data_IF_116511100667
#
_entry.id   IF_116511100667
#
_cell.length_a   1.000
_cell.length_b   1.000
_cell.length_c   1.000
_cell.angle_alpha   90.00
_cell.angle_beta   90.00
_cell.angle_gamma   90.00
#
_symmetry.space_group_name_H-M   'P 1'
#
loop_
_entity.id
_entity.type
_entity.pdbx_description
1 polymer ?
#
# COMPACT_ATOMS: atom_id res chain seq x y z
N UNK A 1 -0.72 -3.47 -25.93
CA UNK A 1 0.71 -3.19 -25.84
C UNK A 1 1.08 -4.25 -24.35
N UNK A 2 2.34 -4.62 -24.03
CA UNK A 2 3.00 -5.97 -23.94
C UNK A 2 3.10 -5.93 -21.98
N UNK A 3 3.25 -4.51 -21.83
CA UNK A 3 2.91 -4.13 -20.13
C UNK A 3 2.77 -3.10 -19.94
N UNK A 4 2.38 -2.81 -18.34
CA UNK A 4 1.76 -1.65 -18.18
C UNK A 4 2.81 -0.99 -17.82
N UNK A 5 4.54 -1.17 -17.87
CA UNK A 5 5.08 -0.17 -17.94
C UNK A 5 5.35 0.45 -19.52
N UNK A 6 5.16 -0.28 -20.44
CA UNK A 6 5.28 0.50 -21.52
C UNK A 6 3.98 1.16 -22.22
N UNK A 7 2.69 0.72 -21.22
CA UNK A 7 1.32 1.46 -21.26
C UNK A 7 1.75 3.19 -21.06
N UNK A 8 2.39 2.81 -19.36
CA UNK A 8 2.65 4.08 -19.00
C UNK A 8 3.78 5.36 -20.10
N UNK A 9 4.76 4.64 -20.75
CA UNK A 9 5.67 5.51 -21.30
C UNK A 9 4.90 5.56 -22.44
N UNK A 10 3.42 5.22 -22.96
CA UNK A 10 3.57 5.95 -23.95
C UNK A 10 2.27 7.22 -23.88
N UNK A 11 1.98 7.22 -22.57
CA UNK A 11 1.16 8.28 -22.09
C UNK A 11 1.97 9.86 -22.35
N UNK A 12 0.93 10.62 -22.93
CA UNK A 12 1.40 11.93 -23.76
C UNK A 12 0.78 13.04 -22.22
N UNK A 13 -0.11 13.12 -21.82
CA UNK A 13 -0.97 13.84 -21.50
C UNK A 13 -1.65 13.81 -19.33
N UNK A 14 -1.74 14.43 -18.88
CA UNK A 14 -2.45 14.06 -17.27
C UNK A 14 -4.06 13.68 -17.99
N UNK A 15 -4.36 12.93 -16.88
CA UNK A 15 -6.07 12.63 -17.13
C UNK A 15 -6.25 11.24 -16.50
N UNK A 16 -7.66 10.76 -16.94
CA UNK A 16 -8.02 9.55 -16.57
C UNK A 16 -7.97 8.55 -17.94
N UNK A 17 -7.18 7.59 -17.73
CA UNK A 17 -6.91 6.71 -18.88
C UNK A 17 -7.31 5.40 -18.68
N UNK A 18 -7.35 4.57 -19.91
CA UNK A 18 -6.89 2.90 -19.24
C UNK A 18 -5.88 2.57 -20.17
N UNK A 19 -5.38 1.66 -19.55
CA UNK A 19 -3.66 0.74 -20.59
C UNK A 19 -4.44 -0.79 -20.04
N UNK A 20 -4.32 -1.29 -21.47
CA UNK A 20 -4.76 -2.91 -21.95
C UNK A 20 -3.12 -3.28 -22.33
N UNK A 21 -3.31 -4.37 -21.03
CA UNK A 21 -2.45 -5.45 -21.22
C UNK A 21 -3.25 -6.68 -22.11
N UNK A 22 -2.36 -7.33 -22.70
CA UNK A 22 -2.84 -8.85 -23.61
C UNK A 22 -1.48 -9.61 -23.49
N UNK A 23 -1.85 -10.63 -22.63
CA UNK A 23 -0.96 -11.35 -22.82
C UNK A 23 -1.64 -12.30 -23.44
N UNK A 24 -0.82 -13.88 -24.15
CA UNK A 24 -1.64 -14.95 -24.61
C UNK A 24 -2.65 -15.98 -24.72
N UNK A 25 -2.64 -15.81 -22.79
CA UNK A 25 -4.27 -16.40 -22.23
C UNK A 25 -4.75 -15.20 -21.56
N UNK A 26 -4.70 -13.85 -21.34
CA UNK A 26 -5.33 -13.04 -20.72
C UNK A 26 -5.34 -11.58 -20.99
N UNK A 27 -6.12 -10.76 -20.84
CA UNK A 27 -6.35 -9.42 -20.91
C UNK A 27 -6.66 -8.23 -20.20
N UNK A 28 -5.93 -7.24 -19.31
CA UNK A 28 -5.63 -6.81 -18.11
C UNK A 28 -6.14 -5.39 -18.88
N UNK A 29 -7.20 -4.50 -17.78
CA UNK A 29 -7.17 -3.17 -18.20
C UNK A 29 -6.94 -2.20 -17.21
N UNK A 30 -6.56 -1.15 -17.18
CA UNK A 30 -6.13 -0.74 -16.09
C UNK A 30 -6.59 0.31 -15.97
N UNK A 31 -7.62 0.70 -15.11
CA UNK A 31 -8.06 2.28 -15.29
C UNK A 31 -7.07 2.98 -14.22
N UNK A 32 -7.01 4.28 -14.52
CA UNK A 32 -5.76 5.18 -14.41
C UNK A 32 -6.30 6.56 -13.91
N UNK A 33 -5.40 7.44 -12.81
CA UNK A 33 -5.11 8.62 -13.38
C UNK A 33 -4.23 8.92 -13.42
N UNK A 34 -3.66 9.57 -14.71
CA UNK A 34 -2.15 10.37 -14.95
C UNK A 34 -1.65 11.72 -14.98
N UNK A 35 -0.90 11.94 -13.69
CA UNK A 35 -0.38 12.77 -13.73
C UNK A 35 1.34 12.91 -14.66
N UNK A 36 0.79 13.91 -15.61
CA UNK A 36 2.11 13.62 -16.53
C UNK A 36 2.85 15.13 -16.81
N UNK A 37 4.28 15.12 -16.34
CA UNK A 37 4.82 16.24 -15.87
C UNK A 37 6.06 16.54 -16.88
N UNK A 38 6.20 17.56 -17.47
CA UNK A 38 7.27 17.69 -18.63
C UNK A 38 8.37 18.17 -18.20
N UNK A 39 9.63 17.52 -18.84
CA UNK A 39 10.64 17.80 -17.59
C UNK A 39 11.14 17.67 -16.48
N UNK A 40 12.26 17.96 -15.85
CA UNK A 40 12.58 17.52 -14.49
C UNK A 40 11.86 18.16 -13.16
N UNK A 41 11.36 17.56 -12.69
CA UNK A 41 10.79 17.58 -11.08
C UNK A 41 11.26 17.94 -9.97
N UNK A 42 11.30 18.77 -8.86
CA UNK A 42 12.01 18.74 -7.87
C UNK A 42 10.88 18.74 -7.03
N UNK A 43 10.81 17.81 -5.84
CA UNK A 43 9.75 17.61 -4.95
C UNK A 43 10.72 18.59 -3.62
N UNK A 44 10.52 19.76 -2.99
CA UNK A 44 10.93 19.84 -2.48
C UNK A 44 10.32 20.53 -1.15
N UNK A 45 8.97 20.40 -0.89
CA UNK A 45 7.80 20.85 0.28
C UNK A 45 7.70 22.10 0.18
N UNK A 46 7.38 23.12 -0.95
CA UNK A 46 7.58 24.69 -1.05
C UNK A 46 6.67 24.49 -2.25
N UNK A 47 7.09 24.01 -3.61
CA UNK A 47 6.39 24.13 -4.96
C UNK A 47 5.14 23.15 -4.73
N UNK A 48 3.84 23.70 -5.45
CA UNK A 48 3.29 23.20 -5.51
C UNK A 48 3.25 22.39 -6.89
N UNK A 49 2.95 21.05 -6.82
CA UNK A 49 3.22 20.37 -8.21
C UNK A 49 1.13 19.97 -8.75
N UNK A 50 1.20 20.21 -9.88
CA UNK A 50 -0.18 19.75 -10.80
C UNK A 50 -0.58 18.05 -10.06
N UNK A 51 -1.92 17.93 -9.88
CA UNK A 51 -2.26 16.22 -9.42
C UNK A 51 -1.70 16.18 -8.35
N UNK A 52 -1.16 17.28 -7.42
CA UNK A 52 -1.30 16.78 -6.18
C UNK A 52 -1.44 17.71 -4.53
N UNK A 53 -1.52 17.23 -3.79
CA UNK A 53 -1.87 18.19 -2.20
C UNK A 53 -0.81 18.10 -1.88
N UNK A 54 -0.21 19.63 -1.36
CA UNK A 54 0.91 19.65 -0.33
C UNK A 54 0.51 19.84 0.95
N UNK A 55 0.99 19.12 1.82
CA UNK A 55 0.72 18.90 2.86
C UNK A 55 1.91 18.19 4.11
N UNK A 56 2.07 19.42 5.08
CA UNK A 56 3.40 18.95 5.80
C UNK A 56 4.61 18.21 5.44
N UNK A 57 4.86 18.89 4.37
CA UNK A 57 6.58 17.95 3.41
C UNK A 57 5.94 16.74 2.63
N UNK A 58 4.71 16.21 2.64
CA UNK A 58 3.59 15.44 2.42
C UNK A 58 3.42 15.21 0.86
N UNK A 59 3.56 15.24 -0.49
CA UNK A 59 3.19 15.35 -1.48
C UNK A 59 1.87 14.26 -1.82
N UNK A 60 0.81 14.32 -1.99
CA UNK A 60 -0.25 13.44 -2.04
C UNK A 60 -1.00 13.29 -3.52
N UNK A 61 -0.13 12.41 -4.43
CA UNK A 61 -0.75 12.65 -5.48
C UNK A 61 -2.31 12.09 -5.90
N UNK A 62 -2.98 12.16 -6.82
CA UNK A 62 -4.44 11.84 -7.43
C UNK A 62 -5.33 12.95 -6.60
N UNK A 63 -6.42 12.24 -6.90
CA UNK A 63 -7.70 12.94 -6.62
C UNK A 63 -8.76 11.93 -5.06
N UNK A 64 -8.71 12.55 -4.02
CA UNK A 64 -9.30 11.84 -3.21
C UNK A 64 -11.09 11.50 -3.15
N UNK A 65 -11.38 12.61 -3.90
CA UNK A 65 -12.95 11.79 -4.14
C UNK A 65 -12.75 11.08 -5.35
N UNK A 66 -11.98 10.79 -6.17
CA UNK A 66 -12.38 10.01 -7.61
C UNK A 66 -11.51 8.88 -7.92
N UNK A 67 -10.24 8.75 -7.05
CA UNK A 67 -9.48 7.24 -7.52
C UNK A 67 -9.20 6.61 -6.24
N UNK A 68 -10.05 6.82 -4.86
CA UNK A 68 -10.48 6.13 -4.00
C UNK A 68 -11.86 5.47 -3.47
N UNK A 69 -11.82 4.62 -3.09
CA UNK A 69 -13.06 3.72 -2.71
C UNK A 69 -13.63 4.96 -1.38
N UNK A 70 -15.33 4.91 -2.11
CA UNK A 70 -16.42 5.37 -1.05
C UNK A 70 -17.17 5.26 -0.13
N UNK A 71 -17.22 4.29 -0.47
CA UNK A 71 -17.74 2.52 0.74
C UNK A 71 -17.11 1.26 0.00
N UNK A 72 -17.46 0.40 0.91
CA UNK A 72 -17.19 -1.10 0.81
C UNK A 72 -17.63 -1.94 -0.76
N UNK A 73 -18.59 -0.85 -1.26
CA UNK A 73 -19.23 -1.66 -2.81
C UNK A 73 -18.98 -0.69 -3.90
N UNK A 74 -18.56 0.44 -3.38
CA UNK A 74 -18.11 1.66 -4.63
C UNK A 74 -16.44 1.69 -3.92
N UNK A 75 -15.75 0.21 -4.87
CA UNK A 75 -14.19 0.47 -4.69
C UNK A 75 -13.51 1.22 -5.18
N UNK A 76 -12.41 1.48 -5.18
CA UNK A 76 -11.13 2.13 -5.75
C UNK A 76 -10.94 1.69 -7.51
N UNK A 77 -11.43 2.46 -8.07
CA UNK A 77 -11.04 2.38 -9.64
C UNK A 77 -9.88 2.17 -10.48
N UNK A 78 -9.14 3.20 -9.89
CA UNK A 78 -8.41 4.00 -10.22
C UNK A 78 -6.35 3.59 -10.11
N UNK A 79 -5.55 3.18 -10.97
CA UNK A 79 -4.01 3.53 -10.12
C UNK A 79 -3.91 5.14 -10.56
N UNK A 80 -3.15 5.43 -9.23
CA UNK A 80 -2.49 6.97 -9.86
C UNK A 80 -0.60 6.91 -10.25
N UNK A 81 -0.73 7.30 -11.57
CA UNK A 81 0.59 7.45 -12.16
C UNK A 81 1.11 8.90 -12.36
N UNK A 82 2.03 8.76 -11.25
CA UNK A 82 3.26 9.79 -11.56
C UNK A 82 4.04 9.48 -12.64
N UNK A 83 3.82 10.63 -14.38
CA UNK A 83 4.85 10.54 -15.44
C UNK A 83 5.82 11.53 -15.18
N UNK A 84 7.23 11.57 -15.09
CA UNK A 84 7.85 12.75 -15.55
C UNK A 84 8.57 12.20 -16.74
N UNK A 85 8.24 13.07 -17.33
CA UNK A 85 9.73 13.45 -18.88
C UNK A 85 11.04 13.99 -18.12
N UNK A 86 11.70 13.59 -17.57
CA UNK A 86 12.83 14.43 -17.22
C UNK A 86 13.18 13.55 -15.83
N UNK A 87 13.97 14.31 -15.20
CA UNK A 87 14.92 14.27 -13.70
C UNK A 87 13.70 14.21 -12.95
N UNK A 88 13.55 13.14 -11.45
CA UNK A 88 12.67 13.11 -10.52
C UNK A 88 13.79 13.42 -9.52
N UNK A 89 13.33 14.84 -8.66
CA UNK A 89 14.43 14.83 -7.39
C UNK A 89 13.41 14.48 -6.40
N UNK A 90 13.53 13.85 -5.10
CA UNK A 90 12.76 13.97 -4.06
C UNK A 90 13.82 14.59 -2.97
N UNK A 91 13.24 16.07 -2.11
CA UNK A 91 14.44 15.95 -1.23
C UNK A 91 14.46 15.68 -0.17
N UNK A 92 15.09 15.53 0.85
CA UNK A 92 14.93 15.18 2.12
C UNK A 92 14.17 15.52 2.95
N UNK A 93 13.51 14.69 3.85
CA UNK A 93 12.50 15.45 4.79
C UNK A 93 10.92 15.08 3.79
N UNK A 94 11.08 15.02 2.19
CA UNK A 94 9.57 15.11 1.53
C UNK A 94 9.28 13.44 2.06
N UNK A 95 8.18 13.35 1.65
CA UNK A 95 7.45 12.17 1.39
C UNK A 95 6.38 12.42 0.09
N UNK A 96 6.28 11.33 -0.79
CA UNK A 96 5.81 11.33 -1.93
C UNK A 96 4.82 9.95 -1.50
N UNK A 97 3.83 10.46 -1.93
CA UNK A 97 3.02 8.98 -1.75
C UNK A 97 1.38 9.51 -2.49
N UNK A 98 0.23 8.48 -2.71
CA UNK A 98 -0.81 8.42 -3.19
C UNK A 98 -1.95 9.11 -2.05
N UNK A 99 -3.09 9.75 -2.54
CA UNK A 99 -4.03 10.42 -1.78
C UNK A 99 -4.85 9.14 -1.29
N UNK A 100 -5.45 9.20 -0.08
CA UNK A 100 -6.36 8.41 0.54
C UNK A 100 -7.95 9.40 0.50
N UNK A 101 -8.53 8.36 1.20
CA UNK A 101 -10.38 8.34 1.23
C UNK A 101 -10.09 9.18 3.03
N UNK A 102 -10.59 10.22 3.39
CA UNK A 102 -10.98 10.88 4.36
C UNK A 102 -11.98 9.69 5.38
N UNK A 103 -12.56 8.95 5.22
CA UNK A 103 -13.58 7.85 5.05
C UNK A 103 -13.18 6.55 5.75
N UNK A 104 -11.77 6.67 5.61
CA UNK A 104 -10.66 5.76 6.21
C UNK A 104 -10.90 4.04 5.31
N UNK A 105 -11.45 4.57 4.09
CA UNK A 105 -11.60 3.49 3.00
C UNK A 105 -9.95 3.15 2.43
N UNK A 106 -9.12 3.54 2.67
CA UNK A 106 -7.69 3.55 2.12
C UNK A 106 -7.52 4.38 1.22
N UNK A 107 -6.22 4.59 -0.23
CA UNK A 107 -6.20 5.15 -1.13
C UNK A 107 -6.77 4.31 -2.43
N UNK A 108 -5.60 4.89 -3.56
CA UNK A 108 -5.69 3.90 -4.95
C UNK A 108 -5.69 2.55 -4.53
N UNK A 109 -6.23 2.04 -6.18
CA UNK A 109 -5.42 0.63 -6.41
C UNK A 109 -4.04 0.72 -6.69
N UNK A 110 -3.32 1.50 -6.42
CA UNK A 110 -1.88 1.71 -6.40
C UNK A 110 -1.26 3.24 -6.92
N UNK A 111 0.02 2.65 -6.79
CA UNK A 111 0.76 4.19 -7.44
C UNK A 111 1.96 3.71 -7.96
N UNK A 112 1.90 4.22 -9.35
CA UNK A 112 2.94 4.20 -10.37
C UNK A 112 3.98 5.69 -10.73
N UNK A 113 5.21 5.62 -10.07
CA UNK A 113 5.80 6.62 -10.16
C UNK A 113 6.96 6.26 -12.05
N UNK A 114 6.78 6.74 -12.61
CA UNK A 114 7.31 7.05 -13.91
C UNK A 114 8.57 7.74 -14.21
N UNK A 115 9.70 7.65 -13.87
CA UNK A 115 10.51 8.58 -14.62
C UNK A 115 11.53 8.24 -15.86
N UNK A 116 11.55 8.98 -17.08
CA UNK A 116 12.25 8.97 -17.89
C UNK A 116 13.49 9.01 -17.97
N UNK A 117 14.29 10.14 -16.94
CA UNK A 117 15.77 10.30 -16.34
C UNK A 117 15.98 9.55 -14.88
N UNK A 118 17.00 10.41 -13.93
CA UNK A 118 17.37 10.13 -12.84
C UNK A 118 16.47 10.25 -11.95
N UNK A 119 15.72 8.92 -11.45
CA UNK A 119 15.13 9.58 -10.00
C UNK A 119 16.16 9.52 -8.86
N UNK A 120 16.47 10.81 -8.01
CA UNK A 120 16.93 10.92 -7.09
C UNK A 120 16.25 10.99 -6.25
N UNK A 121 16.43 10.09 -5.18
CA UNK A 121 15.45 10.22 -3.98
C UNK A 121 16.05 10.33 -2.22
N UNK A 122 16.00 11.14 -1.59
CA UNK A 122 16.76 11.93 -0.55
C UNK A 122 15.64 11.84 0.52
N UNK A 123 14.28 11.31 0.17
CA UNK A 123 13.27 11.64 1.42
C UNK A 123 12.90 9.86 1.10
N UNK A 124 11.39 10.06 1.21
CA UNK A 124 10.68 8.77 1.54
C UNK A 124 9.47 8.54 0.06
N UNK A 125 9.46 7.56 -0.65
CA UNK A 125 8.39 7.40 -1.22
C UNK A 125 7.40 6.11 -0.55
N UNK A 126 6.32 6.20 -0.43
CA UNK A 126 5.37 5.53 0.57
C UNK A 126 4.26 5.37 -0.36
N UNK A 127 3.48 3.96 0.08
CA UNK A 127 2.18 3.19 0.30
C UNK A 127 1.94 2.75 1.35
N UNK A 128 2.74 3.19 2.52
CA UNK A 128 2.54 2.77 3.75
C UNK A 128 0.98 2.82 4.46
N UNK A 129 -0.16 2.36 4.66
CA UNK A 129 -1.32 2.80 5.26
C UNK A 129 -2.44 3.26 4.03
N UNK A 130 -1.84 2.79 2.66
CA UNK A 130 -2.84 3.78 1.25
C UNK A 130 -3.36 2.76 0.08
N UNK A 131 -3.34 1.50 0.52
CA UNK A 131 -3.64 0.55 0.24
C UNK A 131 -5.05 0.52 0.34
N UNK A 132 -6.07 0.63 -0.91
CA UNK A 132 -7.65 0.66 -1.11
C UNK A 132 -8.57 -0.33 -0.79
N UNK A 133 -9.62 -0.13 -0.94
CA UNK A 133 -10.63 -1.41 -1.26
C UNK A 133 -10.98 -1.47 -2.15
N UNK A 134 -10.29 -2.62 -3.37
CA UNK A 134 -10.54 -2.86 -4.95
C UNK A 134 -10.38 -4.39 -4.89
N UNK A 135 -11.21 -4.22 -6.08
CA UNK A 135 -11.15 -5.68 -6.80
C UNK A 135 -10.00 -5.97 -7.05
N UNK A 136 -9.14 -7.53 -6.35
CA UNK A 136 -7.41 -7.79 -7.31
C UNK A 136 -7.89 -7.84 -8.67
N UNK A 137 -6.89 -7.92 -9.49
CA UNK A 137 -6.74 -8.12 -10.57
C UNK A 137 -5.19 -8.58 -11.24
N UNK A 138 -4.78 -9.22 -11.73
CA UNK A 138 -3.34 -9.71 -12.67
C UNK A 138 -2.96 -8.35 -13.06
N UNK A 139 -1.65 -7.66 -12.76
CA UNK A 139 -0.93 -6.67 -12.95
C UNK A 139 0.26 -7.10 -13.76
N UNK A 140 0.39 -7.13 -14.82
CA UNK A 140 1.51 -7.78 -15.98
C UNK A 140 2.18 -6.46 -16.15
N UNK A 141 3.52 -6.58 -15.13
CA UNK A 141 4.11 -5.67 -15.18
C UNK A 141 5.43 -5.10 -16.19
N UNK A 142 5.55 -6.56 -16.67
CA UNK A 142 7.05 -5.96 -17.61
C UNK A 142 7.00 -7.99 -18.41
N UNK A 143 6.93 -8.00 -19.93
CA UNK A 143 7.46 -9.11 -20.65
C UNK A 143 8.74 -8.99 -20.50
N UNK A 144 9.26 -10.27 -20.69
CA UNK A 144 10.60 -10.57 -20.64
C UNK A 144 10.98 -11.48 -22.32
N UNK A 145 11.46 -10.59 -23.06
CA UNK A 145 11.08 -11.35 -24.39
C UNK A 145 11.89 -13.07 -24.51
N UNK A 146 12.91 -12.96 -23.67
CA UNK A 146 13.65 -14.11 -23.96
C UNK A 146 13.09 -15.36 -23.26
N UNK A 147 11.66 -15.13 -22.80
CA UNK A 147 11.25 -16.37 -21.81
C UNK A 147 9.78 -16.97 -22.36
N UNK A 148 9.90 -17.73 -22.81
CA UNK A 148 8.89 -18.70 -23.17
C UNK A 148 8.13 -19.14 -22.29
N UNK A 149 8.15 -19.31 -20.84
CA UNK A 149 7.36 -20.36 -19.97
C UNK A 149 6.87 -19.55 -18.87
N UNK A 150 7.49 -18.24 -18.49
CA UNK A 150 7.04 -17.21 -18.08
C UNK A 150 7.48 -15.78 -18.44
N UNK A 151 6.37 -15.28 -19.53
CA UNK A 151 7.37 -14.55 -19.98
C UNK A 151 6.62 -12.94 -19.69
N UNK A 152 6.00 -13.22 -18.36
CA UNK A 152 5.75 -12.07 -17.66
C UNK A 152 6.05 -11.59 -16.01
N UNK A 153 6.78 -10.45 -16.19
CA UNK A 153 6.98 -9.90 -14.23
C UNK A 153 5.03 -9.17 -14.13
N UNK A 154 4.57 -10.02 -13.17
CA UNK A 154 3.60 -9.65 -12.32
C UNK A 154 3.12 -9.43 -11.24
N UNK A 155 2.22 -9.25 -10.88
CA UNK A 155 1.26 -9.22 -9.38
C UNK A 155 -0.10 -9.83 -9.49
N UNK A 156 0.43 -10.92 -9.03
CA UNK A 156 -1.27 -11.63 -8.97
C UNK A 156 -2.51 -10.91 -8.30
N UNK A 157 -3.54 -10.91 -8.64
CA UNK A 157 -4.77 -10.83 -8.21
C UNK A 157 -4.91 -10.93 -6.82
N UNK A 158 -4.61 -11.75 -6.32
CA UNK A 158 -4.45 -11.80 -4.59
C UNK A 158 -3.21 -11.22 -4.15
N UNK A 159 -3.53 -10.25 -2.94
CA UNK A 159 -2.44 -9.62 -2.24
C UNK A 159 -2.21 -10.44 -1.46
N UNK A 160 -1.09 -10.10 -0.14
CA UNK A 160 -0.50 -10.38 0.73
C UNK A 160 -1.58 -10.83 2.06
N UNK A 161 -1.61 -12.11 2.44
CA UNK A 161 -2.39 -11.65 3.74
C UNK A 161 -2.04 -11.53 4.39
N UNK A 162 -3.65 -10.78 4.91
CA UNK A 162 -3.45 -10.09 6.42
C UNK A 162 -3.42 -11.19 7.63
N UNK A 163 -3.75 -10.47 8.75
CA UNK A 163 -2.93 -11.63 9.94
C UNK A 163 -3.50 -12.86 10.14
N UNK A 164 -3.54 -13.80 10.36
CA UNK A 164 -3.85 -15.13 10.21
C UNK A 164 -5.03 -15.73 11.49
N UNK A 165 -6.41 -15.84 11.28
CA UNK A 165 -7.47 -16.19 11.89
C UNK A 165 -7.26 -17.18 13.38
N UNK A 166 -5.76 -16.78 14.18
CA UNK A 166 -5.72 -17.28 15.18
C UNK A 166 -7.42 -16.83 16.22
N UNK A 167 -7.95 -17.29 16.05
CA UNK A 167 -9.51 -17.13 16.47
C UNK A 167 -10.14 -16.10 16.35
N UNK A 168 -9.71 -15.49 15.12
CA UNK A 168 -10.90 -14.59 14.35
C UNK A 168 -9.81 -13.67 13.58
N UNK A 169 -10.37 -13.59 11.94
CA UNK A 169 -9.50 -12.71 11.12
C UNK A 169 -10.22 -11.02 11.11
N UNK A 170 -9.49 -10.16 11.69
CA UNK A 170 -10.20 -8.73 11.90
C UNK A 170 -9.91 -8.11 13.27
N UNK A 171 -9.90 -9.04 14.04
CA UNK A 171 -9.44 -8.50 15.34
C UNK A 171 -10.67 -8.19 16.28
N UNK A 172 -11.62 -8.71 16.67
CA UNK A 172 -12.92 -8.63 17.53
C UNK A 172 -11.89 -9.44 18.76
N UNK A 173 -11.57 -8.57 19.80
CA UNK A 173 -11.57 -9.36 21.36
C UNK A 173 -12.41 -8.83 21.84
N UNK A 174 -12.73 -10.24 22.70
CA UNK A 174 -14.10 -10.42 23.32
C UNK A 174 -13.58 -10.86 24.65
N UNK A 175 -13.73 -10.02 25.76
CA UNK A 175 -13.31 -10.11 27.22
C UNK A 175 -14.41 -10.23 28.51
N UNK A 176 -15.04 -11.39 28.03
CA UNK A 176 -15.86 -12.64 28.96
C UNK A 176 -15.08 -12.61 30.57
N UNK A 177 -16.45 -12.09 31.61
CA UNK A 177 -15.90 -12.64 32.96
C UNK A 177 -16.85 -13.57 33.11
N UNK A 178 -16.83 -14.70 34.36
CA UNK A 178 -17.38 -14.97 35.27
C UNK A 178 -16.12 -14.93 36.60
N UNK A 179 -16.89 -14.31 37.56
CA UNK A 179 -15.84 -14.05 38.73
C UNK A 179 -14.40 -14.52 39.19
N UNK A 180 -14.27 -15.98 38.89
CA UNK A 180 -13.10 -16.91 39.21
C UNK A 180 -12.48 -17.25 38.00
N UNK A 181 -13.34 -17.00 36.62
CA UNK A 181 -12.56 -17.34 35.51
C UNK A 181 -12.67 -16.50 34.24
N UNK A 182 -10.97 -15.96 33.65
CA UNK A 182 -10.94 -14.79 32.86
C UNK A 182 -11.08 -15.70 31.91
N UNK A 183 -12.21 -15.63 30.86
CA UNK A 183 -12.12 -15.84 29.58
C UNK A 183 -12.08 -15.15 28.35
N UNK A 184 -10.47 -15.26 27.48
CA UNK A 184 -10.39 -14.27 26.26
C UNK A 184 -10.75 -14.62 25.40
N UNK A 185 -11.90 -14.50 24.64
CA UNK A 185 -12.00 -14.88 23.17
C UNK A 185 -12.19 -14.12 22.73
N UNK A 186 -11.49 -14.59 20.93
CA UNK A 186 -11.51 -13.65 19.99
C UNK A 186 -12.90 -14.05 19.00
N UNK A 187 -13.71 -13.31 18.53
CA UNK A 187 -14.68 -13.61 17.62
C UNK A 187 -14.54 -13.22 16.13
N UNK A 188 -14.58 -14.83 15.61
CA UNK A 188 -14.51 -15.01 13.82
C UNK A 188 -14.99 -14.15 13.45
N UNK A 189 -14.17 -12.59 12.54
CA UNK A 189 -15.08 -11.94 11.69
C UNK A 189 -14.85 -12.03 10.54
N UNK A 190 -15.30 -11.70 9.65
CA UNK A 190 -15.46 -12.67 7.84
C UNK A 190 -14.30 -11.50 7.55
N UNK A 191 -13.17 -12.21 6.31
CA UNK A 191 -12.01 -10.94 6.00
C UNK A 191 -12.70 -10.66 5.10
N UNK A 192 -13.65 -9.47 5.11
CA UNK A 192 -14.04 -8.45 4.31
C UNK A 192 -13.36 -7.23 3.78
N UNK A 193 -11.86 -7.31 4.26
CA UNK A 193 -10.79 -5.94 4.13
C UNK A 193 -10.89 -4.85 4.84
N UNK A 194 -12.01 -4.98 5.87
CA UNK A 194 -12.15 -3.78 7.19
C UNK A 194 -11.55 -4.58 8.41
N UNK A 195 -10.96 -4.22 9.71
CA UNK A 195 -10.91 -4.01 10.64
C UNK A 195 -12.18 -4.37 11.64
N UNK A 196 -11.81 -5.54 12.06
CA UNK A 196 -13.00 -6.04 12.92
C UNK A 196 -13.41 -5.42 14.75
N UNK A 197 -14.28 -5.14 15.06
CA UNK A 197 -14.55 -4.50 16.11
C UNK A 197 -14.39 -5.04 17.59
N UNK A 198 -13.74 -4.64 18.28
CA UNK A 198 -13.36 -5.46 19.78
C UNK A 198 -14.37 -4.98 20.63
N UNK A 199 -14.59 -5.82 21.42
CA UNK A 199 -15.75 -5.91 22.30
C UNK A 199 -15.66 -6.40 23.60
N UNK A 200 -16.10 -5.87 25.05
CA UNK A 200 -15.86 -6.28 26.12
C UNK A 200 -17.47 -6.27 26.64
N UNK A 201 -17.16 -6.91 28.01
CA UNK A 201 -18.33 -7.12 28.53
C UNK A 201 -18.46 -5.71 29.93
N UNK A 202 -19.78 -5.29 30.26
CA UNK A 202 -20.10 -4.72 30.93
C UNK A 202 -19.36 -5.22 32.84
N UNK A 203 -18.01 -4.00 33.03
CA UNK A 203 -17.75 -3.90 34.56
C UNK A 203 -16.06 -4.37 34.22
N UNK A 204 -15.10 -3.68 35.69
CA UNK A 204 -13.91 -3.41 36.06
C UNK A 204 -12.51 -2.83 34.68
N UNK A 205 -13.36 -1.91 33.84
CA UNK A 205 -12.28 -0.98 32.81
C UNK A 205 -11.75 -1.70 32.17
N UNK A 206 -12.06 -2.78 31.64
CA UNK A 206 -11.29 -3.89 30.63
C UNK A 206 -11.65 -3.16 29.35
N UNK A 207 -10.39 -3.47 28.28
CA UNK A 207 -10.28 -3.17 26.73
C UNK A 207 -9.97 -3.73 25.91
N UNK A 208 -10.94 -3.35 24.67
CA UNK A 208 -10.60 -4.35 23.09
C UNK A 208 -10.45 -3.20 22.52
N UNK A 209 -9.81 -4.10 21.76
CA UNK A 209 -8.60 -3.35 20.75
C UNK A 209 -9.38 -3.86 18.97
N UNK A 210 -9.94 -2.95 18.59
CA UNK A 210 -10.23 -2.79 17.15
C UNK A 210 -9.50 -3.33 15.77
N UNK A 211 -9.52 -4.15 14.94
CA UNK A 211 -8.48 -4.39 13.96
C UNK A 211 -8.24 -3.35 12.96
N UNK A 212 -6.98 -3.41 12.31
CA UNK A 212 -6.82 -2.30 11.34
C UNK A 212 -7.25 -3.00 10.22
N UNK A 213 -7.62 -2.03 8.96
CA UNK A 213 -8.18 -2.45 7.95
C UNK A 213 -8.97 -1.03 7.12
N UNK A 214 -9.91 -1.26 6.09
CA UNK A 214 -10.52 -0.36 5.21
C UNK A 214 -11.93 -0.68 5.11
N UNK A 215 -12.83 0.25 6.59
CA UNK A 215 -11.94 0.82 7.34
C UNK A 215 -11.69 0.47 8.72
N UNK A 216 -11.11 0.62 9.38
CA UNK A 216 -10.30 -0.15 10.90
C UNK A 216 -11.51 0.07 11.55
N UNK A 217 -11.75 -1.50 12.53
CA UNK A 217 -12.69 -1.59 13.48
C UNK A 217 -12.63 -0.61 14.88
N UNK A 218 -13.54 -0.54 15.34
CA UNK A 218 -13.67 0.20 16.43
C UNK A 218 -13.34 -0.79 17.44
N UNK A 219 -12.60 0.52 18.85
CA UNK A 219 -12.15 -0.48 19.92
C UNK A 219 -13.47 -0.17 20.83
N UNK A 220 -13.40 -0.89 22.11
CA UNK A 220 -14.59 -0.52 23.02
C UNK A 220 -13.86 -0.58 24.72
N UNK A 221 -14.93 -0.26 25.22
CA UNK A 221 -14.67 -0.62 27.35
C UNK A 221 -15.94 -0.58 27.97
N UNK A 222 -16.03 -1.15 28.44
CA UNK A 222 -17.25 -1.28 29.41
C UNK A 222 -18.35 -1.60 28.52
N UNK A 223 -18.52 -2.84 27.71
CA UNK A 223 -19.83 -2.66 26.30
C UNK A 223 -19.88 -1.46 25.90
N UNK A 224 -19.16 -0.75 25.78
CA UNK A 224 -19.46 0.50 24.86
C UNK A 224 -18.17 1.21 23.63
N UNK A 225 -18.59 1.40 22.49
CA UNK A 225 -17.45 1.70 21.72
C UNK A 225 -16.29 3.01 21.93
N UNK A 226 -15.12 2.73 21.87
CA UNK A 226 -14.58 3.86 22.24
C UNK A 226 -13.09 3.88 21.08
N UNK A 227 -13.37 4.94 20.60
CA UNK A 227 -12.45 5.48 19.20
C UNK A 227 -11.18 5.33 19.46
N UNK A 228 -10.28 5.92 20.98
CA UNK A 228 -9.05 5.57 21.64
C UNK A 228 -8.78 3.83 21.25
N UNK A 229 -9.40 2.98 21.14
CA UNK A 229 -8.49 1.33 20.78
C UNK A 229 -8.46 1.08 19.51
N UNK A 230 -9.49 1.89 18.43
CA UNK A 230 -9.91 1.86 17.52
C UNK A 230 -8.27 1.18 16.59
N UNK A 231 -8.47 0.09 15.85
CA UNK A 231 -7.10 -0.39 14.65
C UNK A 231 -7.04 1.08 13.52
N UNK A 232 -5.83 1.27 13.31
CA UNK A 232 -5.46 2.06 12.24
C UNK A 232 -6.61 1.75 10.85
N UNK A 233 -6.48 2.45 10.03
CA UNK A 233 -6.87 2.78 8.99
C UNK A 233 -5.63 2.55 7.93
N UNK A 234 -6.36 1.76 6.80
CA UNK A 234 -5.27 1.51 5.65
C UNK A 234 -4.38 0.33 5.58
N UNK A 235 -4.02 -0.80 4.49
CA UNK A 235 -3.27 -1.42 4.50
C UNK A 235 -2.18 -0.91 3.68
N UNK A 236 -1.12 -1.86 3.36
CA UNK A 236 -0.37 -1.53 2.28
C UNK A 236 -0.30 -1.36 1.03
N UNK A 237 -0.11 -0.84 0.37
CA UNK A 237 -0.48 -0.84 -0.80
C UNK A 237 0.35 -1.20 -2.25
N UNK A 238 0.05 -1.37 -3.65
CA UNK A 238 1.01 -1.73 -4.44
C UNK A 238 1.32 -0.05 -5.13
N UNK A 239 2.71 -0.25 -4.87
CA UNK A 239 3.75 0.85 -5.55
C UNK A 239 4.85 0.19 -6.82
N UNK A 240 4.81 0.98 -7.61
CA UNK A 240 5.62 0.73 -8.49
C UNK A 240 6.55 1.61 -9.11
N UNK A 241 7.99 1.32 -9.07
CA UNK A 241 8.80 2.64 -10.11
C UNK A 241 9.39 1.94 -11.02
N UNK A 242 9.65 2.89 -11.91
CA UNK A 242 10.64 2.61 -13.42
C UNK A 242 11.06 4.01 -13.28
N UNK A 243 12.18 3.83 -13.67
CA UNK A 243 13.04 5.07 -13.95
C UNK A 243 14.68 4.49 -14.67
N UNK A 244 15.11 5.16 -16.00
CA UNK A 244 16.46 5.24 -16.44
C UNK A 244 17.88 4.19 -15.26
N UNK A 245 17.40 5.57 -14.04
CA UNK A 245 18.45 5.52 -12.72
C UNK A 245 17.92 6.40 -11.69
N UNK A 246 18.13 5.62 -10.99
CA UNK A 246 17.66 5.50 -9.57
C UNK A 246 19.16 5.73 -8.66
N UNK A 247 19.10 6.91 -8.15
CA UNK A 247 20.19 7.39 -7.18
C UNK A 247 19.35 7.66 -5.87
N UNK A 248 19.46 6.51 -4.68
CA UNK A 248 19.01 6.78 -3.27
C UNK A 248 20.31 7.32 -2.37
N UNK A 249 19.58 8.40 -1.61
CA UNK A 249 20.35 9.12 -0.33
C UNK A 249 20.48 7.97 0.89
N UNK A 250 21.13 8.28 2.16
CA UNK A 250 21.45 7.48 2.89
C UNK A 250 20.51 7.45 3.74
N UNK A 251 19.38 8.56 3.83
CA UNK A 251 18.42 8.31 4.52
C UNK A 251 17.11 7.56 3.79
N UNK A 252 17.49 7.85 2.60
CA UNK A 252 15.80 7.55 1.76
C UNK A 252 15.30 6.53 2.35
N UNK A 253 14.10 5.95 1.71
CA UNK A 253 13.13 4.91 1.75
C UNK A 253 12.14 5.03 0.81
N UNK A 254 11.43 3.77 1.32
CA UNK A 254 10.62 3.51 -0.10
C UNK A 254 9.82 2.14 0.49
N UNK A 255 8.78 2.35 0.86
CA UNK A 255 7.38 2.07 2.00
C UNK A 255 6.30 1.45 1.27
N UNK A 256 5.76 0.59 1.89
CA UNK A 256 4.39 -0.08 1.65
C UNK A 256 3.83 -0.53 2.69
N UNK A 257 4.13 0.00 3.99
CA UNK A 257 3.70 -1.17 5.32
C UNK A 257 2.42 -1.19 5.53
N UNK A 258 1.73 -2.30 6.52
CA UNK A 258 0.33 -2.27 6.89
C UNK A 258 0.42 -1.61 7.89
N UNK A 259 -0.44 -1.52 8.74
CA UNK A 259 -1.04 -0.30 9.45
C UNK A 259 -1.41 -1.42 10.83
N UNK A 260 -1.35 -1.14 12.17
CA UNK A 260 -1.58 -1.56 13.33
C UNK A 260 -2.91 -2.00 13.97
N UNK A 261 -3.15 -2.96 14.70
CA UNK A 261 -4.47 -2.94 15.49
C UNK A 261 -4.44 -2.03 16.67
N UNK A 262 -6.05 -1.90 17.22
CA UNK A 262 -6.17 -0.89 17.92
C UNK A 262 -5.38 -1.43 19.82
N UNK A 263 -4.70 -0.93 20.61
CA UNK A 263 -4.25 -0.78 21.84
C UNK A 263 -4.85 -1.22 22.84
N UNK A 264 -6.14 -2.01 22.68
CA UNK A 264 -6.82 -2.17 24.03
C UNK A 264 -5.71 -3.46 24.94
N UNK A 265 -6.61 -3.63 26.02
CA UNK A 265 -5.74 -4.71 26.99
C UNK A 265 -5.67 -6.20 26.66
N UNK A 266 -6.61 -6.71 25.58
CA UNK A 266 -6.65 -7.17 24.44
C UNK A 266 -6.83 -6.37 23.04
N UNK A 267 -5.35 -6.66 22.25
CA UNK A 267 -5.03 -5.76 20.93
C UNK A 267 -6.19 -6.08 20.01
N UNK A 268 -6.31 -5.45 18.87
CA UNK A 268 -6.70 -5.86 17.45
C UNK A 268 -5.93 -6.06 16.65
N UNK A 269 -6.17 -7.31 15.76
CA UNK A 269 -5.72 -7.73 14.50
C UNK A 269 -5.03 -6.25 13.57
N UNK A 270 -3.48 -7.21 12.78
CA UNK A 270 -2.64 -5.71 12.15
C UNK A 270 -3.51 -6.16 10.24
N UNK A 271 -2.79 -5.66 9.69
CA UNK A 271 -2.94 -5.68 8.56
C UNK A 271 -2.27 -5.80 7.48
N UNK A 272 -1.80 -6.60 6.74
CA UNK A 272 -0.92 -7.18 5.57
C UNK A 272 -0.46 -5.91 5.05
N UNK A 273 0.92 -6.11 4.93
CA UNK A 273 1.67 -5.24 3.62
C UNK A 273 1.59 -5.21 2.42
N UNK A 274 2.28 -4.27 1.41
CA UNK A 274 1.88 -3.68 0.28
C UNK A 274 2.90 -5.20 -0.62
N UNK A 275 2.74 -4.01 -1.83
CA UNK A 275 4.07 -4.63 -2.89
C UNK A 275 4.80 -3.31 -3.44
N UNK A 276 5.69 -3.71 -3.69
CA UNK A 276 6.89 -2.74 -4.27
C UNK A 276 7.53 -3.54 -5.38
N UNK A 277 7.18 -3.02 -6.30
CA UNK A 277 8.16 -3.60 -7.54
C UNK A 277 8.77 -2.26 -7.96
N UNK A 278 10.59 -2.47 -7.97
CA UNK A 278 11.47 -1.48 -8.71
C UNK A 278 11.96 -1.86 -10.11
N UNK A 279 12.01 -1.79 -11.19
CA UNK A 279 12.57 -1.43 -12.48
C UNK A 279 13.19 -0.46 -13.20
N UNK A 280 14.53 -0.90 -13.33
CA UNK A 280 15.70 0.31 -13.80
C UNK A 280 15.89 -0.28 -15.06
N UNK A 281 16.55 0.89 -15.49
CA UNK A 281 16.88 0.60 -17.31
C UNK A 281 18.62 0.60 -17.36
N UNK A 282 18.73 1.46 -16.28
CA UNK A 282 20.38 1.41 -16.42
C UNK A 282 21.13 1.24 -15.23
N UNK A 283 20.85 2.15 -14.12
CA UNK A 283 21.70 2.06 -13.00
C UNK A 283 20.65 2.23 -11.62
N UNK A 284 21.10 0.94 -10.63
CA UNK A 284 20.45 1.39 -9.28
C UNK A 284 21.16 1.77 -8.22
N UNK A 285 21.30 2.53 -8.04
CA UNK A 285 22.67 3.56 -7.52
C UNK A 285 22.13 4.01 -5.52
N UNK A 286 23.18 2.92 -4.79
CA UNK A 286 22.77 2.65 -3.04
C UNK A 286 21.39 2.38 -3.36
N UNK A 287 21.68 1.26 -2.08
CA UNK A 287 20.42 1.06 -1.27
C UNK A 287 19.86 2.19 -0.74
N UNK A 288 18.71 2.38 -0.43
CA UNK A 288 18.28 3.44 0.64
C UNK A 288 17.95 2.73 1.65
N UNK A 289 17.57 3.42 2.66
CA UNK A 289 17.78 3.28 4.46
C UNK A 289 17.00 2.01 4.63
N UNK A 290 15.63 2.08 3.81
CA UNK A 290 14.96 0.93 4.09
C UNK A 290 13.79 0.50 2.86
N UNK A 291 13.83 -0.33 2.22
CA UNK A 291 12.84 -1.08 1.36
C UNK A 291 12.06 -1.93 2.18
N UNK A 292 10.85 -1.90 2.50
CA UNK A 292 9.98 -2.19 3.75
C UNK A 292 8.52 -2.24 3.57
N UNK A 293 8.02 -3.68 2.84
CA UNK A 293 6.74 -3.70 2.81
C UNK A 293 5.74 -4.51 3.77
N UNK A 294 6.75 -4.53 5.11
CA UNK A 294 5.92 -5.31 6.00
C UNK A 294 4.67 -4.97 6.60
N UNK A 295 4.07 -6.93 7.10
CA UNK A 295 2.73 -6.09 8.12
C UNK A 295 2.83 -5.11 8.98
N UNK A 296 1.55 -4.73 9.59
CA UNK A 296 1.05 -3.97 10.52
C UNK A 296 1.89 -4.92 11.65
N UNK A 297 1.68 -3.99 13.15
CA UNK A 297 1.88 -4.81 14.25
C UNK A 297 0.79 -5.17 15.12
N UNK A 298 0.53 -6.29 15.43
CA UNK A 298 -0.21 -6.66 16.88
C UNK A 298 0.21 -5.37 17.69
N UNK A 299 -1.03 -4.96 18.51
CA UNK A 299 -0.62 -3.93 19.34
C UNK A 299 -1.46 -4.96 21.38
N UNK A 300 -1.36 -4.13 22.01
CA UNK A 300 -1.90 -4.71 23.48
C UNK A 300 -0.90 -5.21 24.38
N UNK A 301 -1.23 -5.40 25.53
CA UNK A 301 -0.88 -5.77 26.75
C UNK A 301 -0.97 -7.52 26.79
N UNK A 302 -2.07 -7.99 25.79
CA UNK A 302 -2.63 -9.20 25.90
C UNK A 302 -2.47 -9.17 24.30
N UNK A 303 -1.53 -9.68 23.61
CA UNK A 303 -1.48 -9.81 22.14
C UNK A 303 -2.06 -11.24 21.70
N UNK A 304 -3.13 -11.57 21.97
CA UNK A 304 -4.35 -12.93 20.74
C UNK A 304 -4.21 -12.46 19.57
N UNK A 305 -4.16 -11.24 19.47
CA UNK A 305 -4.49 -10.81 17.66
C UNK A 305 -3.12 -11.17 16.72
N UNK A 306 -3.18 -11.60 15.66
CA UNK A 306 -2.20 -11.56 14.81
C UNK A 306 -1.60 -10.62 14.57
N UNK A 307 -0.13 -10.61 13.89
CA UNK A 307 0.56 -9.34 13.42
C UNK A 307 0.07 -9.70 11.54
N UNK A 308 0.35 -8.57 10.75
CA UNK A 308 -0.43 -8.99 9.20
C UNK A 308 0.90 -9.48 8.81
N UNK A 309 0.60 -10.39 7.69
CA UNK A 309 1.75 -11.09 6.61
C UNK A 309 1.99 -9.62 6.11
N UNK A 310 3.66 -10.27 6.14
CA UNK A 310 4.28 -9.15 5.08
C UNK A 310 4.14 -9.14 3.55
N UNK A 311 4.58 -8.52 2.91
CA UNK A 311 4.05 -7.56 1.43
C UNK A 311 5.18 -8.37 0.74
N UNK A 312 5.74 -7.97 -0.62
CA UNK A 312 6.27 -8.45 -1.55
C UNK A 312 7.36 -7.47 -1.65
N UNK A 313 8.64 -7.31 -2.17
CA UNK A 313 9.58 -6.50 -2.48
C UNK A 313 10.33 -7.70 -3.95
N UNK A 314 10.31 -6.25 -4.90
CA UNK A 314 11.07 -6.73 -5.87
C UNK A 314 12.27 -5.82 -6.48
N UNK A 315 13.32 -5.59 -6.71
CA UNK A 315 13.80 -4.98 -7.36
C UNK A 315 14.71 -5.59 -8.60
N UNK A 316 14.98 -4.90 -9.91
CA UNK A 316 15.48 -5.66 -10.89
C UNK A 316 15.74 -4.38 -12.03
N UNK A 317 16.70 -5.21 -12.59
CA UNK A 317 17.24 -4.23 -14.59
C UNK A 317 16.39 -4.84 -15.00
N UNK A 318 15.95 -3.63 -15.96
CA UNK A 318 15.38 -4.06 -17.09
C UNK A 318 16.31 -3.76 -18.55
N UNK A 319 17.46 -3.32 -18.49
CA UNK A 319 18.24 -3.17 -19.56
C UNK A 319 18.36 -4.06 -20.67
N UNK A 320 18.68 -5.42 -20.45
CA UNK A 320 18.40 -5.76 -21.43
C UNK A 320 17.22 -6.97 -21.94
N UNK A 321 15.95 -5.89 -22.12
CA UNK A 321 15.05 -6.10 -22.15
C UNK A 321 14.33 -7.37 -21.06
N UNK A 322 15.08 -7.81 -20.53
CA UNK A 322 14.51 -8.98 -19.35
C UNK A 322 14.53 -8.68 -17.84
N UNK A 323 13.49 -8.65 -17.21
CA UNK A 323 13.28 -8.49 -15.88
C UNK A 323 15.01 -9.35 -15.17
N UNK A 324 15.84 -8.57 -14.51
CA UNK A 324 17.07 -9.39 -13.60
C UNK A 324 16.81 -8.91 -12.43
N UNK A 325 16.08 -9.65 -11.41
CA UNK A 325 16.34 -9.30 -9.75
C UNK A 325 17.23 -8.86 -9.54
N UNK A 326 17.98 -8.01 -8.88
CA UNK A 326 19.44 -7.45 -8.38
C UNK A 326 19.41 -6.79 -7.26
N UNK A 327 18.42 -7.11 -6.31
CA UNK A 327 17.97 -7.39 -4.96
C UNK A 327 17.64 -9.04 -4.36
N UNK A 328 17.87 -9.19 -3.38
CA UNK A 328 17.62 -10.43 -2.93
C UNK A 328 17.53 -10.00 -0.95
N UNK A 329 16.64 -10.57 -0.82
CA UNK A 329 15.79 -10.18 0.75
C UNK A 329 16.30 -11.52 1.24
N UNK A 330 17.45 -11.63 1.76
CA UNK A 330 18.39 -11.85 2.89
C UNK A 330 17.71 -11.89 4.15
#
# INVERSE_FOLDING_TARGET
MDSLIEGVSNLESSGKTKIQVSTESDTQTYDANAIVYDGNLVLDGQKTVEGCTLNNNIYEFGNKTEDVAKSQTDMAKNMVILKVNGDLTINEGITVTACKSDSGFGGPKGMLIYCTGTLTNNGTISMTARGGIAKGQNIYLWKNENNETNPYEYIPATGAAGAAQVGGSGGSSIITLNRDNRTVNCANVTSTGNGGNGFTVMGYGRTAGGGAGNPCGTGSINAEVNPTYNGQNGTGGLLIIYANIINNGSNSEILSQGSSGGNGMVGGGASGGGSINIFVKKEYNNQPKNINANGGSATGTITLSGKGGNGSVSVGSVETENYVSIYKNY
#
